data_IF_148470577153
#
_entry.id   IF_148470577153
#
_cell.length_a   1.000
_cell.length_b   1.000
_cell.length_c   1.000
_cell.angle_alpha   90.00
_cell.angle_beta   90.00
_cell.angle_gamma   90.00
#
_symmetry.space_group_name_H-M   'P 1'
#
loop_
_entity.id
_entity.type
_entity.pdbx_description
1 polymer ?
#
# COMPACT_ATOMS: atom_id res chain seq x y z
N UNK A 1 32.37 9.97 19.89
CA UNK A 1 32.34 11.03 18.72
C UNK A 1 30.89 10.64 17.80
N UNK A 2 30.57 11.48 17.43
CA UNK A 2 28.95 11.41 16.84
C UNK A 2 28.60 11.92 15.18
N UNK A 3 28.15 11.19 14.62
CA UNK A 3 27.83 12.11 13.16
C UNK A 3 26.55 12.22 12.51
N UNK A 4 26.49 14.03 13.36
CA UNK A 4 25.27 14.73 12.88
C UNK A 4 24.64 14.99 11.85
N UNK A 5 25.40 14.34 10.91
CA UNK A 5 25.21 14.72 9.30
C UNK A 5 24.67 13.50 8.41
N UNK A 6 24.29 12.48 9.50
CA UNK A 6 23.78 11.69 8.70
C UNK A 6 22.15 11.25 8.89
N UNK A 7 20.90 11.34 8.08
CA UNK A 7 19.90 11.81 8.45
C UNK A 7 19.03 10.47 8.10
N UNK A 8 19.85 9.30 7.14
CA UNK A 8 18.78 8.30 6.55
C UNK A 8 20.16 6.89 7.16
N UNK A 9 19.27 6.38 7.80
CA UNK A 9 20.08 4.71 8.24
C UNK A 9 19.34 3.43 8.17
N UNK A 10 20.02 3.08 7.26
CA UNK A 10 19.48 1.25 7.43
C UNK A 10 20.38 0.45 8.18
N UNK A 11 19.52 -0.28 8.71
CA UNK A 11 20.23 -1.67 9.83
C UNK A 11 19.68 -2.81 9.24
N UNK A 12 21.16 -4.10 8.94
CA UNK A 12 20.81 -5.19 8.71
C UNK A 12 20.79 -5.92 10.23
N UNK A 13 19.50 -6.57 10.37
CA UNK A 13 19.60 -7.13 11.69
C UNK A 13 19.42 -8.17 11.55
N UNK A 14 19.33 -9.54 10.63
CA UNK A 14 19.00 -11.08 10.45
C UNK A 14 20.21 -11.49 11.28
N UNK A 15 21.04 -11.04 11.14
CA UNK A 15 22.38 -11.99 12.23
C UNK A 15 22.46 -11.80 13.58
N UNK A 16 21.45 -11.04 14.12
CA UNK A 16 21.94 -10.57 15.76
C UNK A 16 20.67 -11.59 16.03
N UNK A 17 20.91 -12.86 16.98
CA UNK A 17 20.29 -13.59 17.92
C UNK A 17 19.47 -12.83 18.75
N UNK A 18 20.28 -12.70 19.84
CA UNK A 18 19.94 -11.90 21.17
C UNK A 18 19.13 -10.55 20.99
N UNK A 19 18.22 -10.82 21.40
CA UNK A 19 17.30 -9.48 21.45
C UNK A 19 18.03 -8.39 22.56
N UNK A 20 18.44 -8.98 23.41
CA UNK A 20 18.95 -7.67 24.43
C UNK A 20 20.30 -7.00 24.07
N UNK A 21 21.18 -7.97 23.09
CA UNK A 21 22.31 -7.32 22.53
C UNK A 21 21.83 -6.18 21.26
N UNK A 22 20.94 -6.52 20.52
CA UNK A 22 20.20 -5.66 19.51
C UNK A 22 20.07 -4.50 20.25
N UNK A 23 19.19 -4.58 21.31
CA UNK A 23 18.24 -3.18 22.16
C UNK A 23 19.88 -2.12 22.44
N UNK A 24 20.87 -2.92 22.96
CA UNK A 24 22.14 -2.29 23.21
C UNK A 24 22.64 -1.57 22.24
N UNK A 25 23.01 -2.26 21.04
CA UNK A 25 23.20 -1.82 19.53
C UNK A 25 22.38 -0.72 19.33
N UNK A 26 20.85 -0.54 19.18
CA UNK A 26 20.14 0.52 18.94
C UNK A 26 20.24 1.71 19.82
N UNK A 27 20.29 1.82 21.24
CA UNK A 27 21.01 2.38 22.07
C UNK A 27 22.15 3.00 21.89
N UNK A 28 23.16 2.65 21.96
CA UNK A 28 24.58 2.93 20.98
C UNK A 28 24.38 3.52 19.76
N UNK A 29 23.60 3.05 19.18
CA UNK A 29 23.38 3.46 17.38
C UNK A 29 22.81 5.07 17.75
N UNK A 30 21.86 5.21 18.36
CA UNK A 30 20.68 6.31 18.58
C UNK A 30 21.56 7.64 19.17
N UNK A 31 22.49 7.49 20.08
CA UNK A 31 23.55 8.62 20.48
C UNK A 31 24.88 9.03 19.41
N UNK A 32 24.63 7.99 18.68
CA UNK A 32 25.60 8.45 17.27
C UNK A 32 25.22 9.39 16.37
N UNK A 33 23.87 8.88 16.01
CA UNK A 33 23.31 9.55 15.01
C UNK A 33 21.97 10.41 15.16
N UNK A 34 22.11 11.35 15.88
CA UNK A 34 21.15 12.25 16.86
C UNK A 34 20.11 13.04 15.47
N UNK A 35 20.97 13.12 14.45
CA UNK A 35 20.03 13.46 13.39
C UNK A 35 19.45 12.48 12.52
N UNK A 36 19.05 11.35 12.66
CA UNK A 36 18.54 10.17 11.53
C UNK A 36 17.00 10.64 11.70
N UNK A 37 16.19 11.03 10.64
CA UNK A 37 15.15 11.08 10.02
C UNK A 37 14.43 9.96 9.45
N UNK A 38 15.48 8.92 8.66
CA UNK A 38 14.67 7.96 8.31
C UNK A 38 15.50 6.82 8.52
N UNK A 39 14.48 5.74 9.51
CA UNK A 39 14.85 4.45 9.61
C UNK A 39 14.55 2.90 9.06
N UNK A 40 15.83 2.36 8.22
CA UNK A 40 15.06 1.14 7.28
C UNK A 40 15.81 -0.26 8.06
N UNK A 41 14.62 -1.20 8.14
CA UNK A 41 15.32 -2.35 8.90
C UNK A 41 14.89 -3.12 8.02
N UNK A 42 16.40 -4.22 7.80
CA UNK A 42 16.46 -5.39 6.57
C UNK A 42 15.16 -6.60 7.24
N UNK A 43 14.78 -6.73 8.91
CA UNK A 43 14.19 -7.22 9.40
C UNK A 43 13.73 -7.30 10.71
N UNK A 44 12.35 -6.49 10.96
CA UNK A 44 12.18 -5.78 12.71
C UNK A 44 11.27 -6.72 13.04
N UNK A 45 11.60 -6.68 14.24
CA UNK A 45 11.09 -7.41 15.22
C UNK A 45 10.02 -6.74 16.36
N UNK A 46 9.44 -7.71 16.65
CA UNK A 46 8.74 -7.00 17.69
C UNK A 46 9.03 -6.13 18.77
N UNK A 47 10.23 -6.55 19.50
CA UNK A 47 10.84 -6.26 20.50
C UNK A 47 11.52 -4.78 20.40
N UNK A 48 12.32 -4.84 19.27
CA UNK A 48 12.90 -3.64 18.25
C UNK A 48 12.14 -2.48 18.41
N UNK A 49 10.79 -2.81 18.21
CA UNK A 49 10.07 -1.72 17.50
C UNK A 49 9.16 -1.09 18.55
N UNK A 50 9.13 -2.56 19.99
CA UNK A 50 8.76 -1.85 21.21
C UNK A 50 9.93 -0.78 21.87
N UNK A 51 10.81 -1.63 21.63
CA UNK A 51 12.34 -0.75 22.33
C UNK A 51 12.25 1.06 21.63
N UNK A 52 12.24 0.65 20.30
CA UNK A 52 11.64 2.55 19.51
C UNK A 52 10.91 3.02 20.43
N UNK A 53 9.70 2.63 20.54
CA UNK A 53 8.37 3.38 20.90
C UNK A 53 8.02 3.63 22.01
N UNK A 54 8.45 2.68 23.58
CA UNK A 54 8.21 2.63 24.64
C UNK A 54 9.52 3.18 25.54
N UNK A 55 10.25 3.63 24.69
CA UNK A 55 11.74 4.17 25.63
C UNK A 55 11.22 5.87 25.90
N UNK A 56 11.26 6.34 27.34
CA UNK A 56 11.46 7.54 27.34
C UNK A 56 11.96 8.63 26.85
N UNK A 57 13.24 8.21 26.43
CA UNK A 57 14.13 8.77 25.76
C UNK A 57 14.02 8.05 24.20
N UNK A 58 13.65 8.59 23.23
CA UNK A 58 13.39 7.86 21.94
C UNK A 58 14.96 7.52 21.72
N UNK A 59 15.81 6.81 21.22
CA UNK A 59 16.81 6.80 20.31
C UNK A 59 17.15 7.43 19.32
N UNK A 60 16.17 7.80 18.28
CA UNK A 60 16.09 9.05 17.17
C UNK A 60 15.52 9.82 17.31
N UNK A 61 15.59 10.96 17.91
CA UNK A 61 14.57 11.83 18.51
C UNK A 61 14.20 13.01 17.12
N UNK A 62 14.09 12.54 16.30
CA UNK A 62 13.79 13.42 14.85
C UNK A 62 13.70 12.22 14.19
N UNK A 63 13.07 11.07 14.11
CA UNK A 63 12.69 9.88 13.46
C UNK A 63 11.01 10.24 12.56
N UNK A 64 10.97 10.76 11.36
CA UNK A 64 9.69 10.98 10.77
C UNK A 64 9.30 9.75 9.85
N UNK A 65 10.38 8.40 9.30
CA UNK A 65 10.16 7.88 8.57
C UNK A 65 10.76 6.58 8.88
N UNK A 66 9.95 5.57 8.80
CA UNK A 66 10.55 4.28 8.86
C UNK A 66 10.35 3.05 7.46
N UNK A 67 11.18 2.30 7.37
CA UNK A 67 10.67 1.35 6.43
C UNK A 67 11.77 0.07 6.91
N UNK A 68 10.58 -0.95 6.57
CA UNK A 68 10.84 -2.39 6.88
C UNK A 68 10.61 -3.15 5.91
N UNK A 69 11.35 -4.61 6.12
CA UNK A 69 10.94 -5.82 5.11
C UNK A 69 10.31 -7.10 6.46
N UNK A 70 9.03 -7.01 6.15
CA UNK A 70 8.17 -7.99 6.89
C UNK A 70 8.57 -9.39 6.06
N UNK A 71 8.63 -10.29 7.29
CA UNK A 71 9.67 -11.37 6.49
C UNK A 71 8.95 -12.62 7.28
N UNK A 72 8.29 -11.99 8.63
CA UNK A 72 7.99 -12.94 9.44
C UNK A 72 6.24 -13.15 9.68
N UNK A 73 5.48 -14.27 9.14
CA UNK A 73 3.90 -14.83 9.27
C UNK A 73 3.27 -14.62 10.74
N UNK A 74 4.32 -14.30 11.61
CA UNK A 74 3.61 -14.71 13.22
C UNK A 74 2.87 -13.22 13.46
N UNK A 75 1.65 -13.40 12.99
CA UNK A 75 0.51 -12.37 14.24
C UNK A 75 0.86 -12.14 15.99
N UNK A 76 1.30 -11.29 15.50
CA UNK A 76 1.93 -10.60 17.45
C UNK A 76 0.91 -9.16 17.63
N UNK A 77 0.24 -9.64 18.33
CA UNK A 77 -0.97 -8.56 19.36
C UNK A 77 -0.10 -7.37 19.73
N UNK A 78 -0.03 -6.15 19.00
CA UNK A 78 0.67 -5.36 19.56
C UNK A 78 -0.07 -4.51 20.48
N UNK A 79 0.71 -4.44 21.53
CA UNK A 79 -0.30 -3.90 22.77
C UNK A 79 -0.82 -2.81 22.89
N UNK A 80 -1.97 -1.94 22.67
CA UNK A 80 -2.89 -0.62 22.41
C UNK A 80 -2.37 0.80 22.96
N UNK A 81 -1.42 0.12 24.05
CA UNK A 81 -0.93 1.21 25.09
C UNK A 81 0.45 1.75 24.43
N UNK A 82 0.25 2.06 23.29
CA UNK A 82 1.94 2.84 22.93
C UNK A 82 1.91 4.42 23.18
N UNK A 83 1.80 4.80 24.75
CA UNK A 83 1.95 6.06 24.88
C UNK A 83 2.97 7.20 24.57
N UNK A 84 3.71 7.10 23.50
CA UNK A 84 5.15 7.84 22.62
C UNK A 84 4.96 8.94 22.11
N UNK A 85 5.46 9.75 22.16
CA UNK A 85 5.57 10.97 21.16
C UNK A 85 6.10 10.48 19.66
N UNK A 86 6.97 9.60 19.89
CA UNK A 86 7.25 9.40 18.41
C UNK A 86 6.78 8.63 17.37
N UNK A 87 5.36 7.98 17.77
CA UNK A 87 3.94 7.79 16.96
C UNK A 87 3.49 9.16 16.41
N UNK A 88 3.51 9.97 16.76
CA UNK A 88 2.94 11.57 16.38
C UNK A 88 4.26 12.03 15.56
N UNK A 89 5.48 11.86 15.38
CA UNK A 89 6.76 12.31 14.77
C UNK A 89 6.79 11.34 13.39
N UNK A 90 6.59 10.22 13.21
CA UNK A 90 6.73 9.16 12.10
C UNK A 90 5.11 9.61 11.44
N UNK A 91 5.59 10.06 10.33
CA UNK A 91 4.92 10.40 9.11
C UNK A 91 4.72 9.79 8.01
N UNK A 92 5.94 8.73 7.96
CA UNK A 92 6.21 8.26 6.65
C UNK A 92 6.41 7.10 7.57
N UNK A 93 5.65 5.90 6.56
CA UNK A 93 5.91 4.32 6.77
C UNK A 93 5.72 4.00 5.42
N UNK A 94 6.76 2.63 5.49
CA UNK A 94 6.82 2.14 4.25
C UNK A 94 7.66 0.52 4.38
N UNK A 95 6.97 -0.31 3.85
CA UNK A 95 7.10 -1.70 3.92
C UNK A 95 6.70 -2.46 3.25
N UNK A 96 7.35 -3.56 3.19
CA UNK A 96 7.33 -5.12 2.32
C UNK A 96 7.22 -5.50 3.06
N UNK A 97 6.00 -6.53 2.38
CA UNK A 97 4.84 -7.78 2.56
C UNK A 97 4.94 -9.13 1.74
N UNK A 98 5.51 -10.20 2.43
CA UNK A 98 5.65 -11.39 1.44
C UNK A 98 4.14 -11.61 1.33
N UNK A 99 3.25 -11.81 2.35
CA UNK A 99 1.99 -12.70 2.31
C UNK A 99 0.95 -11.37 2.81
N UNK A 100 0.05 -11.49 2.21
CA UNK A 100 -1.81 -10.69 2.65
C UNK A 100 -2.35 -11.36 4.00
N UNK A 101 -1.59 -12.26 4.57
CA UNK A 101 -2.00 -12.20 6.33
C UNK A 101 -1.36 -11.37 6.90
N UNK A 102 -2.34 -11.03 7.92
CA UNK A 102 -2.00 -10.05 8.73
C UNK A 102 -0.48 -10.48 9.32
N UNK A 103 -0.07 -9.21 9.39
CA UNK A 103 1.55 -9.53 9.62
C UNK A 103 2.07 -8.17 10.80
N UNK A 104 3.13 -8.06 11.14
CA UNK A 104 3.62 -6.87 12.25
C UNK A 104 3.41 -5.70 11.46
N UNK A 105 3.93 -5.70 10.38
CA UNK A 105 3.71 -4.29 9.18
C UNK A 105 2.70 -3.77 9.31
N UNK A 106 1.48 -4.77 8.75
CA UNK A 106 -0.72 -4.41 9.16
C UNK A 106 -0.68 -3.77 10.45
N UNK A 107 0.07 -4.69 11.58
CA UNK A 107 -0.14 -4.30 13.06
C UNK A 107 0.28 -2.59 12.93
N UNK A 108 1.45 -2.27 12.51
CA UNK A 108 2.01 -0.79 12.75
C UNK A 108 1.47 0.10 11.49
N UNK A 109 0.60 -0.10 10.95
CA UNK A 109 0.14 0.25 9.80
C UNK A 109 -1.27 1.01 10.82
N UNK A 110 -2.08 0.29 11.46
CA UNK A 110 -2.90 0.51 12.37
C UNK A 110 -2.67 1.62 13.35
N UNK A 111 -1.72 1.15 14.16
CA UNK A 111 -1.43 2.24 14.70
C UNK A 111 -0.52 3.43 14.67
N UNK A 112 -0.33 3.92 13.73
CA UNK A 112 0.75 4.91 12.38
C UNK A 112 -0.78 5.36 12.24
N UNK A 113 -1.58 4.91 11.65
CA UNK A 113 -2.89 5.34 10.75
C UNK A 113 -3.12 6.74 11.03
N UNK A 114 -3.22 7.19 12.03
CA UNK A 114 -3.91 8.67 12.58
C UNK A 114 -2.93 9.36 11.98
N UNK A 115 -1.56 9.22 12.43
CA UNK A 115 -1.04 9.66 12.11
C UNK A 115 0.14 10.33 10.63
N UNK A 116 -0.09 9.16 9.36
CA UNK A 116 0.72 9.16 8.56
C UNK A 116 0.45 10.19 7.35
N UNK A 117 0.87 10.75 7.25
CA UNK A 117 1.20 11.46 5.59
C UNK A 117 1.04 10.47 4.28
N UNK A 118 2.16 9.82 4.61
CA UNK A 118 2.61 9.07 3.31
C UNK A 118 2.42 7.52 3.90
N UNK A 119 2.23 6.62 2.86
CA UNK A 119 2.07 5.32 3.14
C UNK A 119 2.70 4.15 1.56
N UNK A 120 4.02 3.64 1.80
CA UNK A 120 4.37 2.65 0.40
C UNK A 120 4.24 1.49 0.77
N UNK A 121 3.45 0.55 0.55
CA UNK A 121 3.42 -0.72 0.52
C UNK A 121 3.69 -1.33 -0.84
N UNK A 122 5.15 -2.36 -0.72
CA UNK A 122 5.32 -3.09 -1.22
C UNK A 122 4.82 -4.58 -1.02
N UNK A 123 4.20 -5.35 -2.07
CA UNK A 123 3.48 -6.87 -2.22
C UNK A 123 4.54 -7.98 -3.03
N UNK A 124 5.34 -8.61 -2.25
CA UNK A 124 6.14 -9.17 -3.02
C UNK A 124 5.76 -11.07 -3.49
N UNK A 125 4.35 -10.90 -2.89
CA UNK A 125 4.04 -12.58 -3.31
C UNK A 125 2.14 -12.67 -3.02
N UNK A 126 1.79 -12.67 -4.17
CA UNK A 126 0.26 -12.61 -4.10
C UNK A 126 -0.26 -13.36 -4.21
N UNK A 127 0.47 -14.42 -4.02
CA UNK A 127 -0.55 -15.87 -4.05
C UNK A 127 -2.19 -15.94 -3.30
N UNK A 128 -2.85 -16.86 -4.02
CA UNK A 128 -4.18 -16.96 -3.03
C UNK A 128 -4.16 -17.92 -1.82
N UNK A 129 -4.43 -17.08 -0.50
CA UNK A 129 -4.21 -18.13 0.84
C UNK A 129 -5.18 -19.32 0.66
N UNK A 130 -4.94 -20.37 0.74
CA UNK A 130 -5.50 -21.77 0.62
C UNK A 130 -7.12 -21.89 0.47
N UNK A 131 -7.12 -21.01 1.86
CA UNK A 131 -8.65 -20.73 2.40
C UNK A 131 -9.97 -19.51 2.29
N UNK A 132 -9.57 -18.72 1.32
CA UNK A 132 -10.93 -17.98 0.65
C UNK A 132 -10.84 -16.78 1.45
N UNK A 133 -10.09 -16.22 2.28
CA UNK A 133 -10.29 -15.08 2.99
C UNK A 133 -9.12 -14.48 3.57
N UNK A 134 -8.19 -13.07 3.04
CA UNK A 134 -8.03 -12.90 3.40
C UNK A 134 -7.58 -11.03 2.77
N UNK A 135 -8.24 -10.55 3.19
CA UNK A 135 -8.49 -8.68 2.47
C UNK A 135 -7.37 -8.14 3.61
N UNK A 136 -6.70 -7.55 2.77
CA UNK A 136 -5.56 -6.31 3.51
C UNK A 136 -6.28 -4.95 4.20
N UNK A 137 -6.36 -5.34 5.66
CA UNK A 137 -7.45 -3.78 5.54
C UNK A 137 -6.52 -2.91 5.98
N UNK A 138 -6.90 -1.71 5.24
CA UNK A 138 -6.48 -0.62 4.91
C UNK A 138 -7.57 0.45 6.46
N UNK A 139 -6.73 1.01 7.70
CA UNK A 139 -7.28 1.51 8.35
C UNK A 139 -7.69 3.10 7.99
N UNK A 140 -8.77 3.98 7.93
CA UNK A 140 -8.43 5.51 8.12
C UNK A 140 -7.43 5.69 8.23
N UNK A 141 -6.90 6.91 7.90
CA UNK A 141 -5.77 7.58 7.90
C UNK A 141 -6.27 9.10 7.48
N UNK A 142 -6.11 9.90 8.33
CA UNK A 142 -7.29 11.35 8.02
C UNK A 142 -5.78 11.96 7.59
N UNK A 143 -4.79 11.83 7.49
CA UNK A 143 -3.57 12.63 7.02
C UNK A 143 -2.68 12.01 5.94
N UNK A 144 -3.33 10.86 5.47
CA UNK A 144 -2.65 10.66 3.91
C UNK A 144 -3.07 11.30 2.95
N UNK A 145 -1.90 11.96 2.29
CA UNK A 145 -1.25 12.77 1.76
C UNK A 145 -1.00 11.69 0.01
N UNK A 146 -0.30 10.90 0.22
CA UNK A 146 0.69 10.25 -0.76
C UNK A 146 0.34 8.21 -0.34
N UNK A 147 -0.21 8.20 -0.84
CA UNK A 147 -0.33 6.28 -0.54
C UNK A 147 0.35 5.70 -2.07
N UNK A 148 0.88 4.64 -1.38
CA UNK A 148 1.52 3.97 -3.50
C UNK A 148 1.36 2.85 -2.61
N UNK A 149 1.41 1.72 -3.83
CA UNK A 149 1.13 0.36 -3.54
C UNK A 149 1.97 -0.45 -4.50
N UNK A 150 3.69 -1.11 -4.21
CA UNK A 150 4.08 -1.56 -5.41
C UNK A 150 3.76 -3.22 -5.54
N UNK A 151 3.15 -3.91 -6.32
CA UNK A 151 3.06 -4.87 -6.55
C UNK A 151 4.08 -5.95 -7.41
N UNK A 152 4.62 -6.59 -6.95
CA UNK A 152 5.43 -7.78 -7.64
C UNK A 152 5.02 -8.49 -8.47
N UNK A 153 5.49 -8.51 -9.90
CA UNK A 153 4.94 -9.63 -10.86
C UNK A 153 5.12 -11.23 -10.37
N UNK A 154 3.75 -12.16 -10.75
CA UNK A 154 3.73 -13.52 -10.11
C UNK A 154 3.69 -14.52 -11.42
N UNK A 155 4.81 -15.37 -11.55
CA UNK A 155 4.88 -15.90 -12.92
C UNK A 155 3.66 -17.17 -13.02
N UNK A 156 2.66 -17.01 -12.21
CA UNK A 156 1.48 -18.57 -11.88
C UNK A 156 0.46 -17.43 -12.54
N UNK A 157 -0.21 -18.59 -13.37
CA UNK A 157 -1.72 -18.58 -14.23
C UNK A 157 -2.71 -18.16 -12.94
N UNK A 158 -3.50 -17.54 -12.81
CA UNK A 158 -5.07 -17.85 -12.37
C UNK A 158 -5.42 -17.02 -11.18
N UNK A 159 -4.57 -16.35 -10.43
CA UNK A 159 -5.25 -16.41 -9.08
C UNK A 159 -5.98 -14.69 -9.10
N UNK A 160 -7.26 -14.92 -8.29
CA UNK A 160 -7.73 -13.78 -7.90
C UNK A 160 -6.37 -13.20 -6.74
N UNK A 161 -7.23 -11.40 -7.81
CA UNK A 161 -6.39 -10.26 -6.70
C UNK A 161 -6.95 -10.11 -5.30
N UNK A 162 -6.38 -10.74 -4.22
CA UNK A 162 -6.86 -9.87 -3.20
C UNK A 162 -7.13 -8.99 -2.85
N UNK A 163 -8.19 -8.41 -2.04
CA UNK A 163 -8.79 -6.69 -2.89
C UNK A 163 -8.19 -6.24 -1.33
N UNK A 164 -7.43 -5.22 -1.43
CA UNK A 164 -7.24 -4.26 -0.28
C UNK A 164 -8.73 -3.95 0.38
N UNK A 165 -9.19 -3.91 1.27
CA UNK A 165 -10.20 -3.93 1.73
C UNK A 165 -9.87 -2.49 2.47
N UNK A 166 -11.21 -1.44 2.12
CA UNK A 166 -11.13 -0.47 3.35
C UNK A 166 -11.66 -0.49 4.30
N UNK A 167 -11.53 0.22 5.36
CA UNK A 167 -12.24 0.11 6.91
C UNK A 167 -13.72 0.66 6.63
N UNK A 168 -14.56 0.01 7.34
CA UNK A 168 -16.35 0.48 7.11
C UNK A 168 -16.85 1.17 8.09
N UNK A 169 -17.56 1.85 7.65
CA UNK A 169 -18.13 3.36 8.61
C UNK A 169 -18.91 2.45 9.84
N UNK A 170 -19.71 1.34 9.41
CA UNK A 170 -20.85 0.32 10.33
C UNK A 170 -20.33 -1.05 9.22
N UNK A 171 -19.17 -1.73 10.45
CA UNK A 171 -19.15 -3.50 10.10
C UNK A 171 -20.53 -4.07 10.21
N UNK A 172 -21.50 -4.13 10.78
CA UNK A 172 -22.34 -4.75 11.15
C UNK A 172 -23.34 -4.30 10.26
N UNK A 173 -23.16 -3.30 9.55
CA UNK A 173 -24.38 -3.47 8.36
C UNK A 173 -23.69 -3.31 6.67
N UNK A 174 -22.43 -3.37 7.06
CA UNK A 174 -21.41 -3.29 5.84
C UNK A 174 -21.28 -2.02 4.93
N UNK A 175 -21.15 -1.12 5.95
CA UNK A 175 -21.52 0.55 4.65
C UNK A 175 -20.70 0.76 4.72
N UNK A 176 -20.15 1.33 3.58
CA UNK A 176 -18.31 1.18 3.35
C UNK A 176 -18.26 2.90 3.41
N UNK A 177 -17.27 3.36 4.07
CA UNK A 177 -16.76 4.35 4.51
C UNK A 177 -16.71 5.41 3.16
N UNK A 178 -17.30 6.55 2.92
CA UNK A 178 -17.26 7.61 1.97
C UNK A 178 -15.55 8.18 2.01
N UNK A 179 -14.57 7.83 0.83
CA UNK A 179 -13.25 8.02 0.61
C UNK A 179 -13.10 9.25 1.17
N UNK A 180 -13.86 10.63 0.92
CA UNK A 180 -13.61 11.71 1.87
C UNK A 180 -13.65 11.64 2.96
N UNK A 181 -13.93 10.73 3.32
CA UNK A 181 -14.27 10.79 4.99
C UNK A 181 -13.02 9.67 5.47
N UNK A 182 -12.39 8.85 4.78
CA UNK A 182 -11.55 7.93 4.83
C UNK A 182 -9.90 8.56 5.29
N UNK A 183 -9.68 9.37 3.67
CA UNK A 183 -8.45 9.75 3.19
C UNK A 183 -8.80 11.18 2.62
N UNK A 184 -9.31 12.39 3.91
CA UNK A 184 -9.89 13.58 3.40
C UNK A 184 -8.77 14.76 2.14
N UNK A 185 -7.29 13.84 2.71
CA UNK A 185 -6.20 14.80 1.95
C UNK A 185 -5.39 14.45 1.54
N UNK A 186 -6.27 13.17 0.55
CA UNK A 186 -4.87 12.06 -0.35
C UNK A 186 -5.03 12.79 -1.45
N UNK A 187 -3.48 13.28 -1.60
CA UNK A 187 -3.31 14.07 -3.16
C UNK A 187 -2.60 13.24 -4.13
N UNK A 188 -2.02 12.22 -3.84
CA UNK A 188 -1.27 11.11 -4.69
C UNK A 188 -2.13 10.10 -4.44
N UNK A 189 -1.99 8.85 -5.39
CA UNK A 189 -2.37 7.47 -5.96
C UNK A 189 -1.36 6.84 -6.46
N UNK A 190 -0.48 5.97 -6.32
CA UNK A 190 0.45 5.30 -7.13
C UNK A 190 0.39 3.96 -6.91
N UNK A 191 0.04 3.34 -7.78
CA UNK A 191 -0.34 1.60 -8.23
C UNK A 191 0.32 1.14 -9.12
N UNK A 192 1.93 0.84 -9.04
CA UNK A 192 2.64 -0.02 -9.49
C UNK A 192 3.46 -1.22 -9.43
N UNK A 193 3.79 -1.63 -10.68
CA UNK A 193 4.11 -3.09 -11.07
C UNK A 193 5.13 -3.18 -11.13
N UNK A 194 6.26 -4.06 -10.93
CA UNK A 194 7.88 -4.41 -11.16
C UNK A 194 8.11 -5.19 -11.74
N UNK A 195 7.65 -4.85 -13.18
CA UNK A 195 7.54 -5.21 -14.61
C UNK A 195 8.98 -5.85 -15.13
N UNK A 196 9.68 -6.96 -14.32
CA UNK A 196 10.86 -7.50 -14.66
C UNK A 196 10.82 -9.03 -15.72
N UNK A 197 10.20 -8.51 -17.22
CA UNK A 197 10.84 -9.24 -17.72
C UNK A 197 9.35 -9.79 -18.65
N UNK A 198 8.01 -8.78 -17.98
CA UNK A 198 6.90 -9.68 -18.31
C UNK A 198 6.38 -9.52 -19.50
N UNK A 199 5.48 -10.67 -20.59
CA UNK A 199 4.68 -10.58 -21.59
C UNK A 199 3.91 -9.19 -21.34
N UNK A 200 3.90 -8.43 -22.79
CA UNK A 200 2.49 -7.49 -23.18
C UNK A 200 0.99 -8.22 -22.60
N UNK A 201 0.71 -9.45 -22.64
CA UNK A 201 -0.44 -10.03 -22.40
C UNK A 201 -0.79 -10.09 -20.71
N UNK A 202 0.36 -10.29 -19.46
CA UNK A 202 0.61 -9.85 -18.55
C UNK A 202 0.61 -8.41 -18.32
N UNK A 203 1.24 -7.80 -18.88
CA UNK A 203 1.00 -5.77 -18.21
C UNK A 203 -0.16 -5.35 -18.67
N UNK A 204 -1.19 -5.79 -19.86
CA UNK A 204 -2.50 -5.73 -20.00
C UNK A 204 -3.64 -6.37 -19.11
N UNK A 205 -3.34 -7.38 -18.79
CA UNK A 205 -4.03 -8.28 -17.32
C UNK A 205 -3.34 -7.24 -15.78
N UNK A 206 -2.36 -6.93 -16.01
CA UNK A 206 -2.14 -6.01 -14.26
C UNK A 206 -2.60 -4.85 -14.50
N UNK A 207 -2.82 -4.44 -15.90
CA UNK A 207 -3.26 -2.92 -16.05
C UNK A 207 -5.23 -2.77 -15.56
N UNK A 208 -6.08 -3.91 -16.42
CA UNK A 208 -7.17 -4.39 -16.30
C UNK A 208 -7.25 -4.54 -15.05
N UNK A 209 -6.45 -5.66 -14.04
CA UNK A 209 -6.38 -5.74 -12.57
C UNK A 209 -6.31 -4.18 -11.78
N UNK A 210 -5.35 -3.21 -11.84
CA UNK A 210 -5.03 -2.47 -11.62
C UNK A 210 -6.30 -1.20 -11.69
N UNK A 211 -7.01 -1.40 -12.57
CA UNK A 211 -8.14 -0.32 -13.11
C UNK A 211 -9.14 -0.46 -12.38
N UNK A 212 -9.80 -2.30 -12.41
CA UNK A 212 -10.96 -3.07 -11.12
C UNK A 212 -10.40 -2.87 -9.81
N UNK A 213 -9.17 -2.83 -9.28
CA UNK A 213 -9.05 -2.53 -7.92
C UNK A 213 -9.66 -1.10 -7.63
N UNK A 214 -9.08 0.17 -8.58
CA UNK A 214 -9.51 1.26 -8.60
C UNK A 214 -10.82 1.86 -8.44
N UNK A 215 -11.69 0.76 -9.16
CA UNK A 215 -12.73 1.31 -9.56
C UNK A 215 -13.43 0.42 -8.39
N UNK A 216 -13.85 -0.57 -7.66
CA UNK A 216 -13.91 -1.39 -6.74
C UNK A 216 -13.74 -0.63 -5.54
N UNK A 217 -12.40 0.30 -5.55
CA UNK A 217 -11.79 1.11 -3.89
C UNK A 217 -12.38 2.32 -4.11
N UNK A 218 -12.20 3.38 -5.28
CA UNK A 218 -12.71 4.65 -5.28
C UNK A 218 -13.41 5.11 -5.63
N UNK A 219 -14.46 3.84 -6.05
CA UNK A 219 -15.79 4.11 -7.65
C UNK A 219 -16.42 3.58 -6.57
N UNK A 220 -17.37 3.80 -5.47
CA UNK A 220 -18.85 2.94 -5.34
C UNK A 220 -19.83 3.43 -6.15
N UNK A 221 -20.31 2.14 -6.66
CA UNK A 221 -21.28 2.20 -7.31
C UNK A 221 -22.33 3.37 -6.40
N UNK A 222 -22.79 4.19 -7.62
CA UNK A 222 -23.56 5.39 -7.43
C UNK A 222 -23.82 6.76 -7.12
N UNK A 223 -24.25 7.25 -6.12
CA UNK A 223 -24.24 8.56 -6.05
C UNK A 223 -23.39 9.23 -4.89
N UNK A 224 -22.26 8.59 -4.43
CA UNK A 224 -21.21 8.51 -3.17
C UNK A 224 -20.07 9.39 -3.70
N UNK A 225 -19.70 10.26 -2.66
CA UNK A 225 -18.96 11.37 -3.04
C UNK A 225 -17.24 10.71 -3.55
N UNK A 226 -16.56 11.63 -4.36
CA UNK A 226 -15.66 11.61 -4.96
C UNK A 226 -14.25 12.32 -4.06
N UNK A 227 -13.28 11.36 -4.17
CA UNK A 227 -12.27 12.37 -3.47
C UNK A 227 -11.81 13.19 -4.29
N UNK A 228 -12.32 14.66 -3.90
CA UNK A 228 -11.98 15.81 -4.68
C UNK A 228 -9.94 16.18 -4.27
N UNK A 229 -10.18 16.02 -3.56
CA UNK A 229 -8.45 15.89 -3.10
C UNK A 229 -7.42 15.45 -4.04
N UNK A 230 -7.71 14.41 -4.62
CA UNK A 230 -6.45 13.61 -5.19
C UNK A 230 -6.44 14.11 -7.00
N UNK A 231 -5.07 14.92 -6.74
CA UNK A 231 -4.69 15.30 -7.74
C UNK A 231 -3.84 14.42 -9.00
N UNK A 232 -2.90 13.54 -8.42
CA UNK A 232 -2.14 12.80 -8.83
C UNK A 232 -2.15 11.46 -9.14
N UNK A 233 -2.25 11.03 -10.10
CA UNK A 233 -2.82 9.32 -10.03
C UNK A 233 -1.84 8.80 -11.21
N UNK A 234 -0.73 7.92 -10.22
CA UNK A 234 0.33 6.90 -11.26
C UNK A 234 -0.01 5.57 -11.17
N UNK A 235 -0.48 4.98 -12.39
CA UNK A 235 -0.87 3.85 -12.66
C UNK A 235 0.25 3.56 -14.20
N UNK A 236 0.67 2.25 -14.42
CA UNK A 236 1.39 1.74 -15.02
C UNK A 236 -0.08 1.72 -16.36
N UNK A 237 0.39 2.32 -17.64
CA UNK A 237 -0.33 2.49 -18.69
C UNK A 237 -0.01 0.91 -19.96
N UNK A 238 -1.07 0.21 -19.57
CA UNK A 238 -0.02 -0.67 -20.85
C UNK A 238 0.39 0.00 -22.12
N UNK A 239 1.49 -0.83 -23.34
CA UNK A 239 1.45 -0.88 -24.51
C UNK A 239 0.57 0.11 -25.33
N UNK A 240 0.57 1.22 -26.01
CA UNK A 240 -0.37 1.91 -26.86
C UNK A 240 -0.94 0.70 -27.44
N UNK A 241 -0.78 -0.27 -28.02
CA UNK A 241 -1.56 -1.19 -29.08
C UNK A 241 -2.80 -2.26 -28.20
N UNK A 242 -3.19 -1.76 -27.25
CA UNK A 242 -3.70 -2.31 -26.40
C UNK A 242 -4.74 -1.25 -25.73
N UNK A 243 -4.53 -0.37 -25.73
CA UNK A 243 -5.37 1.05 -25.40
C UNK A 243 -6.51 1.51 -26.66
N UNK A 244 -6.71 0.32 -27.43
CA UNK A 244 -8.10 0.34 -28.52
C UNK A 244 -9.54 0.89 -28.21
N UNK A 245 -9.41 1.23 -26.58
CA UNK A 245 -10.07 2.46 -26.23
C UNK A 245 -10.40 4.06 -27.00
N UNK A 246 -9.75 4.25 -27.47
CA UNK A 246 -9.21 5.36 -28.65
C UNK A 246 -9.94 5.43 -29.16
N UNK A 247 -10.83 5.02 -29.99
CA UNK A 247 -11.35 4.85 -31.27
C UNK A 247 -12.96 4.27 -31.28
N UNK A 248 -13.34 4.49 -30.13
CA UNK A 248 -14.75 3.86 -30.01
C UNK A 248 -15.77 5.28 -30.14
N UNK A 249 -15.84 5.63 -31.48
CA UNK A 249 -17.05 6.48 -31.67
C UNK A 249 -18.02 5.43 -31.53
N UNK A 250 -19.30 5.88 -31.06
CA UNK A 250 -20.30 5.41 -30.29
C UNK A 250 -21.03 5.92 -31.32
N UNK A 251 -21.18 5.05 -32.56
CA UNK A 251 -22.55 4.93 -33.28
C UNK A 251 -22.69 3.04 -33.57
N UNK A 252 -22.61 2.37 -32.97
CA UNK A 252 -22.92 0.96 -32.55
C UNK A 252 -24.06 0.69 -33.18
N UNK A 253 -25.08 0.44 -34.18
CA UNK A 253 -26.19 0.36 -34.73
C UNK A 253 -25.76 -1.28 -34.03
N UNK A 254 -26.55 -2.00 -33.17
CA UNK A 254 -26.89 -3.52 -33.42
C UNK A 254 -27.72 -4.25 -34.03
N UNK A 255 -27.43 -4.16 -35.56
CA UNK A 255 -27.76 -5.55 -36.11
C UNK A 255 -26.70 -6.14 -37.09
N UNK A 256 -26.94 -7.73 -36.59
CA UNK A 256 -26.69 -8.86 -37.55
C UNK A 256 -24.98 -8.70 -37.40
N UNK A 257 -24.64 -10.20 -37.70
CA UNK A 257 -23.30 -10.74 -37.56
C UNK A 257 -21.74 -10.62 -37.06
N UNK A 258 -21.88 -11.10 -36.16
CA UNK A 258 -20.83 -12.01 -35.73
C UNK A 258 -18.92 -11.69 -36.27
N UNK A 259 -18.70 -10.29 -35.59
CA UNK A 259 -17.24 -9.79 -35.67
C UNK A 259 -17.32 -10.29 -33.91
N UNK A 260 -16.63 -11.21 -33.85
CA UNK A 260 -15.68 -11.18 -32.26
C UNK A 260 -14.87 -10.32 -31.94
N UNK A 261 -15.33 -9.13 -31.34
CA UNK A 261 -14.54 -8.06 -30.53
C UNK A 261 -13.54 -9.49 -29.56
N UNK A 262 -12.26 -9.79 -29.73
CA UNK A 262 -11.98 -10.10 -28.15
C UNK A 262 -11.92 -9.53 -27.06
N UNK A 263 -13.35 -9.36 -26.48
CA UNK A 263 -13.15 -9.47 -24.85
C UNK A 263 -11.97 -9.94 -24.16
N UNK A 264 -10.93 -9.60 -23.96
CA UNK A 264 -9.88 -9.53 -23.26
C UNK A 264 -10.72 -9.53 -21.68
N UNK A 265 -11.15 -10.60 -21.14
CA UNK A 265 -11.98 -10.90 -20.25
C UNK A 265 -13.54 -10.33 -19.95
N UNK A 266 -14.57 -11.27 -19.65
CA UNK A 266 -16.08 -11.07 -20.02
C UNK A 266 -16.79 -9.88 -19.42
N UNK A 267 -16.14 -9.02 -19.01
CA UNK A 267 -16.72 -7.98 -18.10
C UNK A 267 -16.56 -6.47 -18.78
N UNK A 268 -17.88 -6.12 -19.10
CA UNK A 268 -17.98 -4.51 -19.51
C UNK A 268 -17.29 -3.52 -18.46
N UNK A 269 -16.66 -2.60 -18.98
CA UNK A 269 -15.71 -1.81 -18.05
C UNK A 269 -16.71 -0.65 -17.34
N UNK A 270 -17.34 -0.51 -16.80
CA UNK A 270 -18.41 0.90 -16.51
C UNK A 270 -18.26 1.93 -17.00
N UNK A 271 -19.11 3.18 -17.57
CA UNK A 271 -18.71 4.41 -18.47
C UNK A 271 -18.16 4.86 -17.38
N UNK A 272 -17.96 4.73 -16.01
CA UNK A 272 -16.97 5.60 -14.88
C UNK A 272 -15.32 5.47 -15.62
N UNK A 273 -15.24 3.82 -15.31
CA UNK A 273 -13.52 3.59 -15.92
C UNK A 273 -13.40 4.12 -16.87
N UNK A 274 -14.24 4.55 -18.13
CA UNK A 274 -13.55 5.55 -19.32
C UNK A 274 -13.60 7.22 -18.91
N UNK A 275 -14.31 7.50 -18.00
CA UNK A 275 -14.19 8.85 -16.78
C UNK A 275 -12.85 8.85 -16.27
N UNK A 276 -12.60 7.91 -15.79
CA UNK A 276 -11.43 7.96 -14.53
C UNK A 276 -9.73 7.49 -15.49
N UNK A 277 -9.98 6.78 -16.71
CA UNK A 277 -8.76 6.85 -17.72
C UNK A 277 -8.72 8.18 -18.78
N UNK A 278 -10.12 8.90 -18.47
CA UNK A 278 -10.27 10.47 -19.43
C UNK A 278 -9.05 11.43 -18.39
N UNK A 279 -9.29 11.11 -17.17
CA UNK A 279 -8.56 11.72 -16.14
C UNK A 279 -7.05 11.60 -16.18
N UNK A 280 -7.03 10.34 -16.40
CA UNK A 280 -5.33 9.91 -16.33
C UNK A 280 -4.39 10.52 -17.22
N UNK A 281 -5.27 11.09 -18.52
CA UNK A 281 -4.38 11.65 -19.52
C UNK A 281 -4.50 12.80 -19.18
N UNK A 282 -3.85 13.39 -18.03
CA UNK A 282 -2.77 14.86 -17.64
C UNK A 282 -1.68 14.74 -18.32
#
# INVERSE_FOLDING_TARGET
MNFPSITNLSLRTNKITSSAMYLAILAKIGGLFPAVTHLQFSCLRREEFEFLLRTKAPPFPKLTALSFIDRYQQIEDLPQSLSSSILRQVSRLEFRMATWTPTFGTSLLKIFAPFLQHLDIEIENWRTAPDGQEFFDIPIMPRLQVFKINRSAFSGNGGWIKVIKFETEDLANNVMINYAKQFPVLAALSVNHTNRGESEKQQGMYFERTVQFLCNSFTPWGNRARCETLRELDIPLPPVEMFWLRGLNYNYKVEGEDKTCRRYGGNVLPSFCAGLLQRIQI
#
